data_IF_541820846229
#
_entry.id   IF_541820846229
#
_cell.length_a   1.000
_cell.length_b   1.000
_cell.length_c   1.000
_cell.angle_alpha   90.00
_cell.angle_beta   90.00
_cell.angle_gamma   90.00
#
_symmetry.space_group_name_H-M   'P 1'
#
loop_
_entity.id
_entity.type
_entity.pdbx_description
1 polymer ?
#
# COMPACT_ATOMS: atom_id res chain seq x y z
N UNK A 1 12.18 -7.12 -14.24
CA UNK A 1 12.23 -7.11 -15.52
C UNK A 1 12.12 -5.58 -16.38
N UNK A 2 12.62 -4.97 -16.95
CA UNK A 2 12.29 -3.86 -17.96
C UNK A 2 11.23 -3.65 -18.29
N UNK A 3 10.44 -2.53 -17.69
CA UNK A 3 9.20 -2.47 -18.44
C UNK A 3 9.17 -1.74 -19.93
N UNK A 4 8.16 -1.72 -20.80
CA UNK A 4 7.81 -0.84 -22.03
C UNK A 4 7.18 0.00 -21.58
N UNK A 5 7.21 1.19 -21.90
CA UNK A 5 6.38 2.17 -22.21
C UNK A 5 5.70 2.60 -23.04
N UNK A 6 4.23 2.45 -23.03
CA UNK A 6 3.76 2.65 -24.30
C UNK A 6 2.40 3.87 -24.28
N UNK A 7 2.45 4.62 -25.33
CA UNK A 7 1.19 6.26 -25.13
C UNK A 7 0.07 5.28 -26.63
N UNK A 8 -0.50 5.03 -25.77
CA UNK A 8 -1.71 4.76 -26.36
C UNK A 8 -2.53 6.56 -26.58
N UNK A 9 -2.90 6.67 -27.97
CA UNK A 9 -3.73 7.36 -27.87
C UNK A 9 -5.23 7.75 -28.41
N UNK A 10 -6.02 8.44 -27.70
CA UNK A 10 -7.63 7.93 -27.85
C UNK A 10 -8.21 9.02 -29.34
N UNK A 11 -8.83 8.36 -30.11
CA UNK A 11 -8.91 9.33 -31.66
C UNK A 11 -10.29 9.68 -31.76
N UNK A 12 -11.09 9.41 -30.42
CA UNK A 12 -12.50 10.48 -30.47
C UNK A 12 -11.80 11.87 -29.83
N UNK A 13 -10.60 12.10 -28.94
CA UNK A 13 -10.67 13.15 -28.80
C UNK A 13 -9.37 13.63 -28.48
N UNK A 14 -8.05 13.07 -29.36
CA UNK A 14 -6.75 13.24 -29.55
C UNK A 14 -5.91 13.17 -27.78
N UNK A 15 -6.60 12.93 -26.79
CA UNK A 15 -5.69 12.44 -25.43
C UNK A 15 -5.06 12.07 -25.84
N UNK A 16 -3.96 11.06 -24.96
CA UNK A 16 -2.94 10.10 -24.77
C UNK A 16 -2.78 9.71 -23.30
N UNK A 17 -2.77 8.62 -23.34
CA UNK A 17 -2.74 7.65 -21.80
C UNK A 17 -1.30 6.71 -22.24
N UNK A 18 -0.78 7.17 -21.32
CA UNK A 18 0.77 6.12 -20.62
C UNK A 18 0.23 4.99 -20.30
N UNK A 19 0.78 3.95 -20.26
CA UNK A 19 0.86 2.49 -20.12
C UNK A 19 2.15 2.23 -20.06
N UNK A 20 2.13 0.77 -18.66
CA UNK A 20 3.42 0.44 -18.52
C UNK A 20 2.67 -1.45 -19.11
N UNK A 21 3.89 -2.27 -20.21
CA UNK A 21 4.01 -3.44 -20.18
C UNK A 21 4.48 -4.11 -19.37
N UNK A 22 4.51 -5.34 -18.68
CA UNK A 22 5.84 -5.87 -18.09
C UNK A 22 5.30 -7.24 -18.27
N UNK A 23 6.13 -7.82 -17.83
CA UNK A 23 5.63 -9.51 -17.58
C UNK A 23 5.30 -9.28 -15.58
N UNK A 24 4.49 -10.22 -15.48
CA UNK A 24 3.88 -10.24 -14.35
C UNK A 24 3.94 -11.78 -14.02
N UNK A 25 3.74 -12.38 -12.07
CA UNK A 25 3.55 -13.47 -12.00
C UNK A 25 2.23 -13.24 -10.91
N UNK A 26 2.08 -14.29 -10.29
CA UNK A 26 1.17 -13.79 -9.86
C UNK A 26 0.84 -12.62 -8.11
N UNK A 27 2.65 -12.60 -7.35
CA UNK A 27 2.27 -11.53 -6.32
C UNK A 27 1.94 -10.47 -6.86
N UNK A 28 2.71 -9.97 -8.19
CA UNK A 28 2.01 -8.56 -8.46
C UNK A 28 0.43 -8.59 -9.22
N UNK A 29 -0.10 -9.67 -9.58
CA UNK A 29 -1.78 -9.90 -10.31
C UNK A 29 -2.40 -9.46 -8.81
N UNK A 30 -2.09 -10.41 -7.63
CA UNK A 30 -2.53 -9.82 -6.62
C UNK A 30 -2.47 -8.54 -5.99
N UNK A 31 -1.63 -8.27 -5.75
CA UNK A 31 -1.00 -6.62 -5.30
C UNK A 31 -1.53 -5.23 -6.46
N UNK A 32 -1.89 -5.46 -7.54
CA UNK A 32 -2.36 -4.51 -8.60
C UNK A 32 -4.24 -5.11 -8.21
N UNK A 33 -4.55 -6.33 -8.16
CA UNK A 33 -5.96 -6.33 -7.75
C UNK A 33 -6.61 -5.71 -6.71
N UNK A 34 -5.78 -6.11 -5.49
CA UNK A 34 -5.90 -5.42 -4.38
C UNK A 34 -5.64 -3.76 -3.97
N UNK A 35 -4.89 -3.26 -4.48
CA UNK A 35 -5.04 -1.84 -5.15
C UNK A 35 -6.02 -1.27 -5.61
N UNK A 36 -6.50 -1.75 -6.81
CA UNK A 36 -7.82 -1.80 -7.81
C UNK A 36 -9.19 -1.81 -6.31
N UNK A 37 -9.06 -2.75 -5.48
CA UNK A 37 -10.39 -3.15 -5.08
C UNK A 37 -10.33 -2.24 -3.63
N UNK A 38 -9.31 -1.64 -2.88
CA UNK A 38 -9.29 -1.34 -1.60
C UNK A 38 -8.64 0.22 -1.34
N UNK A 39 -7.91 0.04 -2.65
CA UNK A 39 -7.23 1.71 -2.70
C UNK A 39 -8.19 2.37 -3.06
N UNK A 40 -8.71 4.04 -2.32
CA UNK A 40 -9.21 5.25 -2.82
C UNK A 40 -8.91 5.59 -4.21
N UNK A 41 -7.57 4.87 -4.93
CA UNK A 41 -7.17 5.47 -6.17
C UNK A 41 -7.86 4.26 -7.66
N UNK A 42 -7.92 5.02 -8.62
CA UNK A 42 -8.75 4.02 -9.68
C UNK A 42 -7.14 3.75 -9.87
N UNK A 43 -7.15 2.43 -10.68
CA UNK A 43 -6.26 1.58 -11.30
C UNK A 43 -6.91 1.13 -12.40
N UNK A 44 -6.60 1.71 -13.64
CA UNK A 44 -6.59 0.74 -15.24
C UNK A 44 -5.34 -0.51 -15.50
N UNK A 45 -6.15 -1.06 -15.61
CA UNK A 45 -4.84 -2.06 -15.95
C UNK A 45 -5.83 -3.43 -16.77
N UNK A 46 -5.05 -4.09 -17.47
CA UNK A 46 -5.43 -5.68 -17.90
C UNK A 46 -3.88 -6.63 -18.06
N UNK A 47 -4.54 -8.18 -17.72
CA UNK A 47 -3.98 -8.93 -17.59
C UNK A 47 -4.14 -9.61 -18.42
N UNK A 48 -2.97 -10.42 -19.20
CA UNK A 48 -2.91 -11.42 -20.38
C UNK A 48 -2.39 -12.50 -20.12
N UNK A 49 -2.70 -13.63 -19.52
CA UNK A 49 -1.24 -14.88 -18.88
C UNK A 49 -0.13 -13.73 -18.52
N UNK A 50 1.01 -14.15 -18.60
CA UNK A 50 2.16 -13.62 -18.08
C UNK A 50 2.34 -12.14 -18.17
N UNK A 51 1.40 -11.28 -19.01
CA UNK A 51 1.43 -9.84 -19.55
C UNK A 51 0.49 -8.97 -18.57
N UNK A 52 1.68 -7.98 -17.94
CA UNK A 52 0.37 -6.82 -17.31
C UNK A 52 0.49 -5.80 -17.99
N UNK A 53 -0.47 -4.94 -18.46
CA UNK A 53 -0.05 -3.70 -19.27
C UNK A 53 -1.42 -3.17 -17.73
N UNK A 54 -0.58 -2.16 -17.27
CA UNK A 54 -0.68 -0.75 -16.09
C UNK A 54 -0.63 0.23 -16.74
N UNK A 55 -1.55 1.29 -16.38
CA UNK A 55 -2.17 2.50 -16.44
C UNK A 55 -0.71 3.49 -15.50
N UNK A 56 -0.05 3.96 -16.04
CA UNK A 56 1.10 5.33 -16.20
C UNK A 56 0.56 5.85 -14.71
N UNK A 57 0.99 5.98 -13.39
CA UNK A 57 0.46 6.83 -12.51
C UNK A 57 1.19 8.20 -12.52
N UNK A 58 0.52 9.75 -13.29
CA UNK A 58 1.04 10.54 -12.92
C UNK A 58 1.39 11.54 -11.90
N UNK A 59 2.54 11.49 -11.77
CA UNK A 59 3.20 12.12 -9.67
C UNK A 59 4.87 12.07 -9.80
N UNK A 60 4.99 12.71 -8.94
CA UNK A 60 6.35 13.13 -8.40
C UNK A 60 7.02 11.37 -7.99
N UNK A 61 8.28 10.48 -8.00
CA UNK A 61 8.51 9.86 -7.28
C UNK A 61 8.81 10.17 -6.28
N UNK A 62 8.58 8.90 -5.48
CA UNK A 62 9.10 9.76 -3.48
C UNK A 62 10.10 10.05 -3.65
N UNK A 63 11.14 9.40 -3.76
CA UNK A 63 12.38 9.57 -4.12
C UNK A 63 13.18 10.90 -4.32
N UNK A 64 12.59 11.23 -5.45
CA UNK A 64 12.68 12.82 -6.07
C UNK A 64 11.87 13.37 -5.13
N UNK A 65 11.10 13.54 -5.00
CA UNK A 65 10.19 14.20 -3.58
C UNK A 65 10.46 14.66 -1.98
N UNK A 66 11.15 13.45 -2.04
CA UNK A 66 11.87 13.52 -0.58
C UNK A 66 13.41 14.64 -1.19
N UNK A 67 14.29 14.23 -1.86
CA UNK A 67 15.30 15.25 -2.29
C UNK A 67 14.89 16.74 -2.75
N UNK A 68 13.86 17.03 -3.41
CA UNK A 68 13.91 18.47 -3.99
C UNK A 68 12.86 19.11 -3.84
N UNK A 69 12.15 18.78 -3.12
CA UNK A 69 10.42 18.99 -3.02
C UNK A 69 10.14 18.95 -1.54
N UNK A 70 10.70 18.12 -0.39
CA UNK A 70 10.13 18.06 0.91
C UNK A 70 10.27 19.48 1.43
N UNK A 71 11.46 19.39 1.38
CA UNK A 71 12.22 20.86 2.61
C UNK A 71 11.08 22.25 2.09
N UNK A 72 11.10 22.37 0.34
CA UNK A 72 10.38 23.46 0.20
C UNK A 72 9.16 23.42 0.50
N UNK A 73 8.39 22.76 0.96
CA UNK A 73 6.62 22.54 0.79
C UNK A 73 7.05 23.73 2.54
N UNK A 74 5.40 24.19 2.52
CA UNK A 74 5.25 25.07 3.42
C UNK A 74 4.79 24.07 4.94
N UNK A 75 4.79 24.59 5.88
CA UNK A 75 4.55 23.76 7.49
C UNK A 75 2.95 23.16 7.00
N UNK A 76 1.91 23.33 6.27
CA UNK A 76 0.51 22.71 5.87
C UNK A 76 0.67 21.79 4.98
N UNK A 77 1.66 21.83 4.10
CA UNK A 77 1.96 21.22 3.08
C UNK A 77 2.57 19.82 4.00
N UNK A 78 3.54 20.17 4.70
CA UNK A 78 3.94 18.90 5.23
C UNK A 78 3.25 18.38 6.25
N UNK A 79 2.35 19.09 6.93
CA UNK A 79 1.50 18.03 7.79
C UNK A 79 0.51 17.32 6.77
N UNK A 80 -0.01 18.19 5.88
CA UNK A 80 -0.70 17.12 4.72
C UNK A 80 0.26 16.15 4.26
N UNK A 81 1.22 16.40 3.58
CA UNK A 81 1.90 14.88 3.10
C UNK A 81 2.58 13.56 4.52
N UNK A 82 2.45 14.56 5.66
CA UNK A 82 2.70 13.71 6.91
C UNK A 82 1.15 12.80 7.45
N UNK A 83 0.05 13.22 7.18
CA UNK A 83 -0.87 12.46 7.36
C UNK A 83 -1.35 11.69 6.13
N UNK A 84 -0.97 12.03 4.83
CA UNK A 84 -1.30 11.16 3.56
C UNK A 84 -0.46 10.03 3.94
N UNK A 85 0.99 10.20 4.34
CA UNK A 85 2.05 9.45 4.34
C UNK A 85 1.59 8.28 5.54
N UNK A 86 1.15 8.70 6.57
CA UNK A 86 0.85 7.65 7.52
C UNK A 86 -0.57 6.78 7.21
N UNK A 87 -1.13 7.25 6.10
CA UNK A 87 -2.19 6.41 5.67
C UNK A 87 -1.65 5.59 4.58
N UNK A 88 -1.14 5.86 3.75
CA UNK A 88 -0.14 4.96 3.08
C UNK A 88 0.47 4.10 3.83
N UNK A 89 1.29 4.09 4.83
CA UNK A 89 1.70 2.96 5.92
C UNK A 89 0.72 2.14 6.31
N UNK A 90 -0.56 2.27 6.58
CA UNK A 90 -1.05 1.80 7.08
C UNK A 90 -1.94 1.20 5.94
N UNK A 91 -2.18 1.55 4.95
CA UNK A 91 -2.52 0.72 3.62
C UNK A 91 -1.80 -0.86 3.41
N UNK A 92 -0.12 -0.52 2.96
CA UNK A 92 0.50 -1.08 2.57
C UNK A 92 0.80 -2.38 3.79
N UNK A 93 0.34 -1.67 5.23
CA UNK A 93 0.48 -3.32 6.14
C UNK A 93 -0.65 -4.38 6.45
N UNK A 94 -2.07 -3.68 5.80
CA UNK A 94 -3.20 -4.05 6.18
C UNK A 94 -2.89 -5.04 4.76
N UNK A 95 -2.37 -4.57 3.38
CA UNK A 95 -2.84 -5.22 2.47
C UNK A 95 -1.65 -6.42 2.28
N UNK A 96 -0.55 -6.35 3.12
CA UNK A 96 0.64 -6.89 3.04
C UNK A 96 1.91 -6.72 1.52
N UNK A 97 1.31 -5.31 0.82
CA UNK A 97 2.29 -4.71 0.32
C UNK A 97 3.46 -3.97 0.19
N UNK A 98 4.52 -5.11 0.06
CA UNK A 98 5.89 -4.97 0.55
C UNK A 98 6.49 -4.32 -0.15
N UNK A 99 7.97 -3.99 -0.16
CA UNK A 99 8.78 -3.07 -0.66
C UNK A 99 8.53 -1.72 -1.09
N UNK A 100 7.80 -0.82 -0.39
CA UNK A 100 7.18 0.37 -0.32
C UNK A 100 8.25 1.26 0.11
N UNK A 101 9.81 1.49 -0.96
CA UNK A 101 10.71 2.31 -0.74
C UNK A 101 10.61 3.63 -2.19
N UNK A 102 11.03 4.57 -0.98
CA UNK A 102 10.65 6.12 -1.81
C UNK A 102 10.54 5.88 -3.69
N UNK A 103 11.47 5.08 -4.35
CA UNK A 103 11.31 4.80 -5.76
C UNK A 103 9.91 4.18 -6.24
N UNK A 104 9.26 3.32 -4.76
CA UNK A 104 7.99 2.52 -5.85
C UNK A 104 6.80 3.25 -5.36
N UNK A 105 6.81 4.04 -5.03
CA UNK A 105 5.84 5.27 -5.08
C UNK A 105 5.81 6.62 -5.67
N UNK A 106 4.74 7.26 -5.96
CA UNK A 106 4.78 8.68 -5.99
C UNK A 106 4.15 9.65 -5.46
N UNK A 107 4.32 10.93 -5.44
CA UNK A 107 3.74 11.76 -4.72
C UNK A 107 3.03 12.56 -5.64
N UNK A 108 1.67 12.73 -5.44
CA UNK A 108 0.63 13.54 -6.67
C UNK A 108 0.29 14.27 -5.79
N UNK A 109 0.65 15.70 -5.68
CA UNK A 109 0.09 16.92 -5.65
C UNK A 109 -1.20 17.43 -6.00
N UNK A 110 -2.04 17.60 -5.14
CA UNK A 110 -3.59 18.08 -5.97
C UNK A 110 -4.01 19.84 -5.59
N UNK A 111 -3.90 20.91 -6.44
CA UNK A 111 -4.34 22.09 -6.20
C UNK A 111 -5.59 22.10 -5.83
N UNK A 112 -6.04 22.50 -4.61
CA UNK A 112 -7.32 22.71 -4.51
C UNK A 112 -8.06 24.23 -4.00
N UNK A 113 -7.97 24.99 -4.74
CA UNK A 113 -8.16 26.61 -4.32
C UNK A 113 -6.83 26.94 -3.77
N UNK A 114 -6.86 27.38 -2.51
CA UNK A 114 -5.86 27.99 -1.39
C UNK A 114 -4.69 26.75 -1.16
N UNK A 115 -5.20 25.44 -0.82
CA UNK A 115 -4.29 24.73 -0.51
C UNK A 115 -3.51 23.43 -1.49
N UNK A 116 -2.74 22.80 -1.14
CA UNK A 116 -2.09 22.00 -1.96
C UNK A 116 -2.49 20.38 -0.98
N UNK A 117 -3.59 19.12 -1.76
CA UNK A 117 -3.54 18.29 -1.06
C UNK A 117 -2.80 16.96 -2.02
N UNK A 118 -1.85 16.59 -0.55
CA UNK A 118 -0.91 15.45 -1.47
C UNK A 118 -1.46 13.79 -1.30
N UNK A 119 -1.26 12.91 -2.31
CA UNK A 119 -1.90 11.98 -2.21
C UNK A 119 -0.35 10.65 -2.63
N UNK A 120 -0.19 9.66 -1.90
CA UNK A 120 0.97 8.34 -2.00
C UNK A 120 0.04 7.43 -2.89
N UNK A 121 0.54 6.72 -3.57
CA UNK A 121 -0.01 5.70 -4.90
C UNK A 121 1.20 5.30 -4.71
N UNK A 122 1.40 3.66 -4.48
CA UNK A 122 2.40 2.79 -4.94
C UNK A 122 2.41 2.59 -6.46
N UNK A 123 3.22 2.65 -6.98
CA UNK A 123 3.56 2.11 -8.43
C UNK A 123 4.14 0.75 -9.10
N UNK A 124 4.76 -0.21 -7.87
CA UNK A 124 5.19 -1.45 -8.30
C UNK A 124 4.22 -2.08 -6.84
N UNK A 125 3.84 -3.72 -7.55
CA UNK A 125 3.07 -4.40 -6.86
C UNK A 125 3.89 -5.98 -6.66
N UNK A 126 5.37 -6.02 -7.08
CA UNK A 126 6.14 -7.07 -6.84
C UNK A 126 6.11 -8.18 -5.56
N UNK A 127 6.62 -7.11 -4.76
CA UNK A 127 6.51 -7.87 -3.17
C UNK A 127 5.05 -8.02 -2.40
N UNK A 128 4.19 -7.88 -3.23
CA UNK A 128 2.51 -8.45 -2.67
C UNK A 128 2.65 -9.94 -1.64
N UNK A 129 2.92 -10.00 -0.58
CA UNK A 129 2.66 -11.28 0.15
C UNK A 129 3.91 -11.93 0.12
N UNK A 130 5.06 -11.47 -0.58
CA UNK A 130 5.84 -12.46 -0.64
C UNK A 130 6.91 -12.94 0.56
N UNK A 131 7.24 -11.86 1.49
CA UNK A 131 8.12 -11.83 2.36
C UNK A 131 7.53 -12.28 3.53
N UNK A 132 8.68 -12.85 4.56
CA UNK A 132 8.62 -13.36 5.84
C UNK A 132 8.28 -12.64 7.06
N UNK A 133 9.04 -11.06 6.82
CA UNK A 133 9.51 -9.99 8.05
C UNK A 133 8.18 -9.13 7.91
N UNK A 134 7.86 -8.65 9.19
CA UNK A 134 6.55 -7.78 9.04
C UNK A 134 6.89 -6.50 8.78
N UNK A 135 8.15 -6.06 8.73
CA UNK A 135 8.80 -4.69 8.28
C UNK A 135 9.08 -4.25 7.19
N UNK A 136 9.15 -5.00 6.19
CA UNK A 136 8.92 -5.34 4.63
C UNK A 136 7.65 -4.54 4.18
N UNK A 137 6.74 -4.85 4.88
CA UNK A 137 5.01 -4.15 4.72
C UNK A 137 4.97 -2.85 5.21
N UNK A 138 5.92 -2.20 5.57
CA UNK A 138 5.46 -1.06 6.45
C UNK A 138 7.10 0.19 6.18
N UNK A 139 6.08 1.06 5.14
CA UNK A 139 7.13 1.76 4.57
C UNK A 139 8.20 2.59 5.15
N UNK A 140 8.16 2.69 6.40
CA UNK A 140 8.81 3.52 7.40
C UNK A 140 9.98 2.76 7.71
N UNK A 141 10.76 1.59 7.80
CA UNK A 141 11.08 0.68 7.90
C UNK A 141 12.40 1.12 6.69
N UNK A 142 12.07 1.62 5.46
CA UNK A 142 12.68 1.74 4.79
C UNK A 142 14.26 3.07 4.99
N UNK A 143 15.14 3.23 4.70
CA UNK A 143 15.98 4.04 5.31
C UNK A 143 16.24 5.43 4.08
N UNK A 144 15.49 4.82 2.92
CA UNK A 144 15.13 5.75 2.04
C UNK A 144 13.60 7.24 2.29
N UNK A 145 13.24 6.57 3.35
CA UNK A 145 12.04 7.06 3.67
C UNK A 145 11.85 7.58 5.41
N UNK A 146 13.17 7.36 5.46
CA UNK A 146 13.12 8.32 6.75
C UNK A 146 12.99 10.00 7.04
N UNK A 147 13.46 10.61 5.94
CA UNK A 147 12.96 12.43 5.72
C UNK A 147 11.30 12.53 6.20
N UNK A 148 10.28 11.62 5.06
CA UNK A 148 9.07 11.34 5.36
C UNK A 148 8.08 11.13 7.40
N UNK A 149 9.33 9.79 7.63
CA UNK A 149 8.95 10.01 8.95
C UNK A 149 9.62 11.47 10.11
N UNK A 150 10.43 11.88 9.78
CA UNK A 150 10.88 12.84 10.20
C UNK A 150 9.84 14.13 10.26
N UNK A 151 9.75 14.39 9.05
CA UNK A 151 8.07 15.13 8.99
C UNK A 151 6.64 14.72 10.19
N UNK A 152 6.60 13.40 10.06
CA UNK A 152 5.52 12.73 10.37
C UNK A 152 5.67 13.21 12.24
N UNK A 153 6.72 13.10 12.58
CA UNK A 153 7.27 12.87 13.95
C UNK A 153 7.25 14.82 14.20
N UNK A 154 7.45 15.61 13.54
CA UNK A 154 7.41 16.86 13.61
C UNK A 154 6.56 17.59 13.57
N UNK A 155 5.71 17.22 12.20
CA UNK A 155 4.09 17.68 12.44
C UNK A 155 2.56 17.05 12.54
N UNK A 156 2.94 16.07 13.56
CA UNK A 156 1.21 15.34 13.67
C UNK A 156 2.03 14.64 15.37
N UNK A 157 0.66 15.07 16.46
CA UNK A 157 0.71 14.08 17.54
C UNK A 157 0.97 13.10 17.50
N UNK A 158 0.89 12.05 17.99
CA UNK A 158 0.37 11.03 18.85
C UNK A 158 -1.05 10.69 18.56
N UNK A 159 -2.33 11.61 18.81
CA UNK A 159 -3.57 11.44 19.15
C UNK A 159 -3.89 11.27 17.53
N UNK A 160 -3.23 12.27 16.51
CA UNK A 160 -3.41 12.89 14.94
C UNK A 160 -3.29 11.54 14.44
N UNK A 161 -1.80 10.87 14.95
CA UNK A 161 -1.24 9.43 14.10
C UNK A 161 -2.29 8.54 13.68
N UNK A 162 -2.72 8.23 15.40
CA UNK A 162 -3.98 7.46 15.83
C UNK A 162 -5.09 7.38 14.50
N UNK A 163 -5.94 9.07 15.26
CA UNK A 163 -6.90 8.99 14.24
C UNK A 163 -6.42 8.95 12.42
N UNK A 164 -5.76 9.42 11.84
CA UNK A 164 -5.77 8.80 10.26
C UNK A 164 -5.76 7.37 10.19
N UNK A 165 -4.68 6.77 11.47
CA UNK A 165 -4.94 5.18 10.96
C UNK A 165 -6.33 4.54 11.25
N UNK A 166 -7.04 4.92 11.99
CA UNK A 166 -8.65 4.42 12.27
C UNK A 166 -9.56 5.14 11.07
N UNK A 167 -8.88 6.36 10.33
CA UNK A 167 -9.63 6.58 9.47
C UNK A 167 -9.34 5.93 8.27
N UNK A 168 -8.16 5.43 7.97
CA UNK A 168 -7.39 4.65 6.70
C UNK A 168 -8.27 3.15 6.91
N UNK A 169 -8.22 2.42 8.26
CA UNK A 169 -9.04 1.14 8.61
C UNK A 169 -10.12 1.20 8.21
N UNK A 170 -10.93 2.24 8.54
CA UNK A 170 -12.29 2.23 8.31
C UNK A 170 -12.61 2.09 6.98
N UNK A 171 -11.88 2.99 5.95
CA UNK A 171 -11.95 3.23 4.28
C UNK A 171 -11.80 1.80 4.13
N UNK A 172 -10.71 0.87 4.03
CA UNK A 172 -10.38 -0.54 3.96
C UNK A 172 -11.20 -1.37 4.41
N UNK A 173 -11.96 -1.14 5.77
CA UNK A 173 -12.96 -2.14 5.83
C UNK A 173 -14.55 -1.85 5.06
N UNK A 174 -14.92 -0.67 5.04
CA UNK A 174 -15.56 -0.19 4.32
C UNK A 174 -15.70 -0.75 2.38
N UNK A 175 -14.27 -0.69 1.94
CA UNK A 175 -13.90 -1.13 0.75
C UNK A 175 -14.11 -2.62 0.82
N UNK A 176 -13.16 -3.31 1.62
CA UNK A 176 -13.18 -4.71 1.99
C UNK A 176 -14.69 -5.45 1.39
N UNK A 177 -15.40 -4.53 2.32
CA UNK A 177 -17.12 -5.01 2.31
C UNK A 177 -17.61 -4.94 1.12
N UNK A 178 -17.65 -3.77 0.05
CA UNK A 178 -18.12 -3.41 -1.09
C UNK A 178 -17.34 -4.15 -2.28
N UNK A 179 -16.42 -4.75 -1.99
CA UNK A 179 -15.83 -5.09 -2.94
C UNK A 179 -15.81 -6.92 -2.76
N UNK A 180 -16.77 -7.25 -2.03
CA UNK A 180 -16.26 -8.38 -1.13
C UNK A 180 -17.08 -9.91 -1.87
N UNK A 181 -17.87 -9.63 -3.36
CA UNK A 181 -18.05 -10.99 -4.03
C UNK A 181 -16.37 -11.19 -4.79
N UNK A 182 -16.34 -10.06 -5.24
CA UNK A 182 -14.73 -9.94 -6.16
C UNK A 182 -13.24 -10.46 -5.50
N UNK A 183 -13.60 -9.61 -4.22
CA UNK A 183 -12.31 -10.41 -3.39
C UNK A 183 -12.39 -11.63 -2.49
N UNK A 184 -13.69 -12.34 -2.13
CA UNK A 184 -13.57 -13.45 -1.94
C UNK A 184 -13.36 -14.64 -2.99
N UNK A 185 -13.00 -14.32 -3.81
CA UNK A 185 -12.81 -15.23 -5.40
C UNK A 185 -11.33 -15.05 -5.73
N UNK A 186 -10.77 -14.05 -5.35
CA UNK A 186 -9.58 -13.56 -5.69
C UNK A 186 -8.68 -14.04 -4.34
N UNK A 187 -9.35 -14.20 -3.18
CA UNK A 187 -8.87 -14.82 -1.81
C UNK A 187 -8.62 -16.11 -2.20
N UNK A 188 -9.61 -16.81 -2.52
CA UNK A 188 -10.08 -18.18 -2.69
C UNK A 188 -9.32 -18.89 -3.64
N UNK A 189 -8.58 -18.39 -4.54
CA UNK A 189 -7.66 -18.16 -5.26
C UNK A 189 -6.13 -18.14 -4.99
N UNK A 190 -5.61 -17.25 -4.29
CA UNK A 190 -4.63 -16.72 -3.29
C UNK A 190 -4.23 -18.12 -2.46
N UNK A 191 -5.23 -18.67 -1.46
CA UNK A 191 -5.15 -19.62 -0.58
C UNK A 191 -4.71 -20.72 -1.15
N UNK A 192 -5.18 -21.07 -2.43
CA UNK A 192 -4.64 -22.62 -3.29
C UNK A 192 -3.64 -22.32 -3.94
N UNK A 193 -2.71 -21.21 -4.04
CA UNK A 193 -1.30 -21.10 -4.69
C UNK A 193 -0.45 -20.62 -3.60
N UNK A 194 0.85 -20.95 -4.07
CA UNK A 194 2.34 -21.07 -3.65
C UNK A 194 2.92 -19.85 -3.98
N UNK A 195 2.42 -18.52 -3.48
CA UNK A 195 3.28 -17.30 -3.44
C UNK A 195 4.48 -17.11 -2.75
N UNK A 196 4.73 -17.84 -1.93
CA UNK A 196 5.97 -17.75 -0.93
C UNK A 196 6.46 -19.03 -0.30
N UNK A 197 7.65 -19.01 0.43
CA UNK A 197 8.28 -19.93 0.90
C UNK A 197 7.76 -20.29 2.38
N UNK A 198 7.48 -21.74 2.74
CA UNK A 198 6.88 -22.10 3.79
C UNK A 198 7.51 -21.16 5.09
N UNK A 199 8.39 -21.13 5.24
CA UNK A 199 9.25 -19.90 6.19
C UNK A 199 9.38 -18.59 5.79
N UNK A 200 8.43 -18.30 5.05
CA UNK A 200 8.31 -16.79 5.16
C UNK A 200 6.89 -17.43 5.59
N UNK A 201 5.89 -18.34 5.10
CA UNK A 201 4.86 -18.19 5.94
C UNK A 201 4.90 -18.09 7.21
N UNK A 202 5.35 -19.00 7.76
CA UNK A 202 5.86 -19.18 9.59
C UNK A 202 5.92 -17.95 10.20
N UNK A 203 6.84 -17.35 9.11
CA UNK A 203 6.94 -15.81 9.87
C UNK A 203 6.88 -14.65 10.44
N UNK A 204 6.24 -14.54 9.43
CA UNK A 204 5.23 -13.22 8.94
C UNK A 204 3.81 -14.09 10.03
N UNK A 205 3.63 -14.84 9.89
CA UNK A 205 2.03 -15.62 10.75
C UNK A 205 2.51 -15.10 12.52
N UNK A 206 4.01 -15.46 13.31
CA UNK A 206 4.36 -15.23 14.58
C UNK A 206 4.74 -13.96 14.48
N UNK A 207 4.99 -12.92 13.29
CA UNK A 207 5.60 -11.23 13.95
C UNK A 207 3.96 -11.04 13.84
N UNK A 208 3.45 -10.88 12.52
CA UNK A 208 1.98 -10.59 12.97
C UNK A 208 1.12 -10.54 14.08
N UNK A 209 1.00 -12.55 14.46
CA UNK A 209 0.13 -12.73 15.99
C UNK A 209 1.24 -11.99 17.14
N UNK A 210 2.60 -11.54 16.85
CA UNK A 210 3.28 -10.72 18.49
C UNK A 210 2.56 -9.17 18.10
N UNK A 211 2.33 -8.89 16.84
CA UNK A 211 1.88 -8.07 16.64
C UNK A 211 0.33 -7.35 17.38
N UNK A 212 -0.68 -8.00 15.98
CA UNK A 212 -1.98 -8.07 16.80
C UNK A 212 -2.25 -8.70 17.99
N UNK A 213 -1.60 -9.76 18.53
CA UNK A 213 -2.27 -10.45 19.45
C UNK A 213 -3.64 -11.40 18.97
N UNK A 214 -3.58 -11.50 17.96
CA UNK A 214 -4.75 -11.95 17.16
C UNK A 214 -4.38 -13.70 16.66
N UNK A 215 -4.87 -14.61 17.63
CA UNK A 215 -4.78 -16.18 17.16
C UNK A 215 -4.99 -17.02 15.90
N UNK A 216 -5.54 -15.56 15.25
CA UNK A 216 -6.27 -16.46 14.02
C UNK A 216 -4.98 -16.57 12.83
N UNK A 217 -3.87 -15.52 12.94
CA UNK A 217 -2.72 -15.38 12.36
C UNK A 217 -1.81 -16.80 12.75
N UNK A 218 -2.28 -17.36 13.58
CA UNK A 218 -1.16 -18.73 14.27
C UNK A 218 -1.36 -20.10 13.39
N UNK A 219 -2.80 -19.50 12.60
CA UNK A 219 -3.23 -21.08 12.47
C UNK A 219 -3.00 -20.95 10.41
N UNK A 220 -2.83 -19.90 10.04
CA UNK A 220 -2.48 -19.64 8.44
C UNK A 220 -1.26 -20.80 8.02
N UNK A 221 -1.73 -21.14 7.12
CA UNK A 221 -0.44 -22.31 6.38
C UNK A 221 -0.02 -21.69 4.68
N UNK A 222 -0.63 -20.72 4.67
CA UNK A 222 -0.37 -19.69 3.10
C UNK A 222 -0.55 -18.65 3.64
N UNK A 223 -0.13 -17.53 2.62
CA UNK A 223 -0.22 -16.26 2.54
C UNK A 223 -1.44 -15.69 2.47
N UNK A 224 -2.25 -16.21 1.21
CA UNK A 224 -3.57 -16.03 1.02
C UNK A 224 -4.53 -15.77 1.95
N UNK A 225 -4.22 -17.15 3.12
CA UNK A 225 -5.05 -17.20 4.56
C UNK A 225 -4.22 -16.45 5.46
N UNK A 226 -3.04 -15.75 5.51
CA UNK A 226 -2.34 -15.08 6.76
C UNK A 226 -3.36 -13.30 5.80
N UNK A 227 -3.36 -13.04 4.74
CA UNK A 227 -4.08 -11.91 3.71
C UNK A 227 -5.24 -12.04 3.90
N UNK A 228 -6.41 -12.89 4.30
CA UNK A 228 -7.39 -13.10 4.80
C UNK A 228 -7.58 -13.03 6.06
N UNK A 229 -6.56 -13.28 6.95
CA UNK A 229 -7.14 -12.84 8.58
C UNK A 229 -6.36 -11.66 8.51
N UNK A 230 -5.92 -11.03 8.17
CA UNK A 230 -5.60 -9.43 8.33
C UNK A 230 -7.05 -8.39 7.76
N UNK A 231 -7.00 -8.83 6.63
CA UNK A 231 -8.65 -8.43 6.25
C UNK A 231 -9.65 -8.63 7.24
N UNK A 232 -10.15 -9.90 7.63
CA UNK A 232 -10.88 -10.24 8.69
C UNK A 232 -10.42 -9.62 10.20
N UNK A 233 -9.55 -9.25 10.57
CA UNK A 233 -8.88 -8.34 11.51
C UNK A 233 -9.48 -7.06 11.46
N UNK A 234 -8.84 -6.35 10.07
CA UNK A 234 -9.41 -5.08 10.38
C UNK A 234 -10.88 -4.85 10.43
N UNK A 235 -11.63 -5.64 9.76
CA UNK A 235 -13.02 -5.08 10.02
C UNK A 235 -13.56 -5.70 11.26
N UNK A 236 -13.17 -6.73 11.83
CA UNK A 236 -13.44 -6.49 13.28
C UNK A 236 -13.01 -5.54 14.09
N UNK A 237 -12.21 -4.95 13.69
CA UNK A 237 -11.10 -4.09 14.65
C UNK A 237 -10.59 -2.88 14.20
N UNK A 238 -11.64 -1.76 13.13
CA UNK A 238 -10.86 -1.14 12.28
C UNK A 238 -11.34 -0.04 13.84
N UNK A 239 -11.66 0.22 14.55
CA UNK A 239 -12.05 1.08 15.48
C UNK A 239 -10.88 1.09 16.78
N UNK A 240 -10.22 -0.40 17.46
CA UNK A 240 -9.26 -0.54 18.32
C UNK A 240 -8.33 0.04 18.13
N UNK A 241 -7.72 0.71 19.02
CA UNK A 241 -6.96 1.77 19.20
C UNK A 241 -5.49 0.95 19.64
N UNK A 242 -5.64 -0.24 19.57
CA UNK A 242 -4.16 -0.94 20.06
C UNK A 242 -3.43 -1.64 18.97
N UNK A 243 -3.81 -0.80 17.87
CA UNK A 243 -3.11 -1.35 16.52
C UNK A 243 -1.70 0.26 16.53
N UNK A 244 -2.10 1.13 17.68
CA UNK A 244 -1.21 2.45 17.54
C UNK A 244 0.12 2.10 17.68
N UNK A 245 0.35 0.93 18.22
CA UNK A 245 1.73 1.10 19.17
C UNK A 245 3.31 0.78 17.82
N UNK A 246 2.80 1.28 16.73
CA UNK A 246 3.28 1.00 15.65
C UNK A 246 4.32 2.43 15.38
N UNK A 247 4.32 3.45 16.06
CA UNK A 247 5.50 4.66 16.08
C UNK A 247 6.43 4.24 17.31
N UNK A 248 5.88 3.57 17.67
CA UNK A 248 7.04 3.67 19.49
C UNK A 248 7.72 2.57 19.62
N UNK A 249 8.40 1.87 18.63
CA UNK A 249 9.19 0.66 18.18
C UNK A 249 10.17 1.42 17.79
N UNK A 250 11.43 2.02 18.61
CA UNK A 250 12.55 2.52 17.84
C UNK A 250 13.09 1.00 17.42
N UNK A 251 14.38 1.87 16.27
CA UNK A 251 14.94 0.96 15.25
C UNK A 251 16.18 0.17 16.44
#
# INVERSE_FOLDING_TARGET
SKPFRIKVRNILNDNFTYFYVKKTDASRVYGIEFEHMLSPHNLNFLINDSTLIEEHIAGIPGDVFIEKHLDTCSPSEQAQIAKEYVKFNERCMIRLLGDMRAYNYVVIPIHDFDQVIYKIRAIDFDQQSFEGKLMVYRPQYFKENFPMISVVKAKLSQDSITQYKIEERSILAKRIQSTKSRLDKLLKIMVSDVVAKPENIKNLSEEIYKFTKDTSFKKCKNMGEIVQASFSYVRRNYENLNMTNLVNSRP
#
